data_IF_981308992978
#
_entry.id   IF_981308992978
#
_cell.length_a   1.000
_cell.length_b   1.000
_cell.length_c   1.000
_cell.angle_alpha   90.00
_cell.angle_beta   90.00
_cell.angle_gamma   90.00
#
_symmetry.space_group_name_H-M   'P 1'
#
loop_
_entity.id
_entity.type
_entity.pdbx_description
1 polymer ?
#
# COMPACT_ATOMS: atom_id res chain seq x y z
N UNK A 1 18.16 -2.87 21.87
CA UNK A 1 16.99 -3.95 22.52
C UNK A 1 16.40 -2.85 23.19
N UNK A 2 14.77 -2.28 23.03
CA UNK A 2 13.97 -1.92 24.15
C UNK A 2 13.04 -2.90 24.49
N UNK A 3 12.82 -3.37 25.67
CA UNK A 3 11.17 -4.27 26.11
C UNK A 3 10.33 -3.51 25.76
N UNK A 4 9.35 -4.06 25.32
CA UNK A 4 7.93 -4.00 25.76
C UNK A 4 7.21 -4.45 26.76
N UNK A 5 6.60 -3.45 27.14
CA UNK A 5 5.55 -3.18 28.57
C UNK A 5 4.13 -3.27 27.94
N UNK A 6 3.32 -4.17 27.32
CA UNK A 6 1.84 -3.99 27.37
C UNK A 6 1.53 -4.67 28.24
N UNK A 7 0.80 -3.53 29.27
CA UNK A 7 -0.08 -3.84 29.80
C UNK A 7 -1.23 -5.11 29.63
N UNK A 8 -1.36 -6.09 30.21
CA UNK A 8 -2.45 -6.89 30.30
C UNK A 8 -3.76 -6.10 30.88
N UNK A 9 -5.16 -5.82 30.02
CA UNK A 9 -6.26 -5.52 30.49
C UNK A 9 -7.14 -6.50 29.46
N UNK A 10 -7.67 -7.79 30.00
CA UNK A 10 -8.64 -8.43 29.63
C UNK A 10 -9.49 -6.81 30.09
N UNK A 11 -10.83 -6.82 28.39
CA UNK A 11 -12.18 -6.58 28.95
C UNK A 11 -13.46 -7.36 28.05
N UNK A 12 -13.41 -8.54 28.02
CA UNK A 12 -14.57 -8.96 27.32
C UNK A 12 -15.87 -7.91 27.38
N UNK A 13 -16.05 -7.02 26.10
CA UNK A 13 -17.52 -6.52 26.17
C UNK A 13 -18.14 -7.14 24.68
N UNK A 14 -18.64 -7.53 24.49
CA UNK A 14 -19.72 -7.68 23.47
C UNK A 14 -20.68 -6.55 22.90
N UNK A 15 -20.22 -6.08 21.73
CA UNK A 15 -21.51 -4.66 21.58
C UNK A 15 -21.63 -5.64 20.16
N UNK A 16 -22.71 -5.86 19.86
CA UNK A 16 -22.80 -5.56 18.41
C UNK A 16 -23.07 -4.10 17.72
N UNK A 17 -22.63 -3.65 17.52
CA UNK A 17 -22.79 -2.20 16.34
C UNK A 17 -22.48 -2.98 14.76
N UNK A 18 -23.80 -3.04 14.21
CA UNK A 18 -24.58 -3.50 13.02
C UNK A 18 -24.27 -1.74 12.78
N UNK A 19 -23.50 -1.20 11.87
CA UNK A 19 -23.85 -0.22 11.12
C UNK A 19 -23.01 -0.17 9.77
N UNK A 20 -23.77 -0.97 9.23
CA UNK A 20 -24.00 -0.63 7.67
C UNK A 20 -24.60 0.48 6.79
N UNK A 21 -23.67 1.50 6.70
CA UNK A 21 -23.86 2.77 6.11
C UNK A 21 -23.22 2.77 4.85
N UNK A 22 -23.73 1.71 4.09
CA UNK A 22 -23.68 1.82 2.54
C UNK A 22 -24.71 3.52 1.92
N UNK A 23 -23.32 4.49 1.65
CA UNK A 23 -23.87 5.26 1.42
C UNK A 23 -23.84 4.82 -0.31
N UNK A 24 -24.66 4.84 -0.71
CA UNK A 24 -25.34 5.18 -2.26
C UNK A 24 -24.66 5.16 -3.30
N UNK A 25 -23.31 4.87 -4.01
CA UNK A 25 -22.78 4.71 -5.11
C UNK A 25 -22.65 3.71 -5.84
N UNK A 26 -23.67 4.21 -7.05
CA UNK A 26 -24.71 3.44 -7.95
C UNK A 26 -23.49 2.90 -8.97
N UNK A 27 -22.06 2.39 -8.97
CA UNK A 27 -20.84 2.03 -9.44
C UNK A 27 -21.18 0.48 -8.73
N UNK A 28 -22.01 -0.19 -10.44
CA UNK A 28 -21.44 -1.85 -9.90
C UNK A 28 -19.90 -1.67 -9.91
N UNK A 29 -19.66 -2.65 -8.68
CA UNK A 29 -17.96 -2.56 -9.06
C UNK A 29 -17.19 -3.51 -10.00
N UNK A 30 -16.82 -2.89 -10.66
CA UNK A 30 -16.15 -3.33 -12.02
C UNK A 30 -15.31 -4.72 -11.41
N UNK A 31 -16.22 -5.55 -11.83
CA UNK A 31 -15.41 -7.34 -11.18
C UNK A 31 -14.37 -7.31 -11.88
N UNK A 32 -13.55 -8.00 -11.30
CA UNK A 32 -12.05 -8.01 -11.16
C UNK A 32 -12.45 -9.32 -11.94
N UNK A 33 -11.65 -9.82 -12.75
CA UNK A 33 -11.38 -11.41 -13.19
C UNK A 33 -10.52 -11.64 -12.32
N UNK A 34 -11.13 -12.23 -11.00
CA UNK A 34 -9.87 -12.80 -9.65
C UNK A 34 -8.81 -14.31 -10.32
N UNK A 35 -9.68 -14.91 -11.10
CA UNK A 35 -8.57 -15.81 -11.60
C UNK A 35 -7.38 -15.49 -12.63
N UNK A 36 -7.40 -14.24 -12.55
CA UNK A 36 -6.33 -13.69 -13.37
C UNK A 36 -4.97 -13.85 -12.27
N UNK A 37 -4.97 -13.49 -11.01
CA UNK A 37 -3.81 -12.97 -10.02
C UNK A 37 -3.40 -14.33 -10.12
N UNK A 38 -3.57 -15.38 -9.52
CA UNK A 38 -2.36 -16.59 -9.95
C UNK A 38 -1.37 -16.38 -10.37
N UNK A 39 -0.36 -17.01 -9.87
CA UNK A 39 1.29 -17.08 -10.49
C UNK A 39 2.04 -15.99 -10.60
N UNK A 40 3.02 -15.48 -11.09
CA UNK A 40 4.38 -14.93 -10.97
C UNK A 40 4.22 -13.62 -10.62
N UNK A 41 4.62 -12.38 -11.08
CA UNK A 41 4.45 -11.30 -11.06
C UNK A 41 6.12 -10.46 -11.24
N UNK A 42 6.16 -9.68 -12.09
CA UNK A 42 7.47 -8.82 -11.55
C UNK A 42 6.60 -7.22 -11.22
N UNK A 43 7.47 -6.54 -10.54
CA UNK A 43 7.43 -5.63 -10.37
C UNK A 43 8.04 -4.35 -11.11
N UNK A 44 6.85 -3.49 -11.55
CA UNK A 44 7.95 -2.89 -12.71
C UNK A 44 7.49 -1.27 -12.84
N UNK A 45 6.65 -0.96 -12.24
CA UNK A 45 6.34 0.69 -12.33
C UNK A 45 6.35 0.39 -10.25
N UNK A 46 6.31 1.85 -10.24
CA UNK A 46 6.12 2.84 -8.61
C UNK A 46 6.14 3.97 -9.17
N UNK A 47 4.74 4.17 -8.69
CA UNK A 47 4.53 5.95 -9.12
C UNK A 47 3.73 6.14 -8.07
N UNK A 48 3.84 7.86 -7.81
CA UNK A 48 2.50 8.32 -6.54
C UNK A 48 1.66 9.46 -8.21
N UNK A 49 0.74 9.42 -7.41
CA UNK A 49 -0.29 10.38 -8.01
C UNK A 49 -0.86 12.03 -7.32
N UNK A 50 -0.46 12.73 -7.71
CA UNK A 50 -2.18 13.79 -6.76
C UNK A 50 -1.16 13.89 -5.49
N UNK A 51 0.32 13.59 -4.97
CA UNK A 51 0.61 13.61 -4.05
C UNK A 51 1.05 15.06 -3.37
N UNK A 52 0.78 15.50 -2.25
CA UNK A 52 0.79 16.39 -1.49
C UNK A 52 1.43 16.33 0.08
N UNK A 53 2.46 17.44 0.72
CA UNK A 53 2.91 17.54 1.96
C UNK A 53 3.04 18.77 2.24
N UNK A 54 2.70 18.73 3.28
CA UNK A 54 2.41 19.77 4.71
C UNK A 54 2.81 19.63 5.96
N UNK A 55 3.40 20.77 6.51
CA UNK A 55 3.83 20.84 7.49
C UNK A 55 3.80 21.86 8.36
N UNK A 56 4.24 22.19 9.82
CA UNK A 56 4.38 23.48 10.12
C UNK A 56 5.71 23.15 11.27
N UNK A 57 6.43 24.31 10.58
CA UNK A 57 8.04 24.44 10.85
C UNK A 57 8.27 25.94 11.81
N UNK A 58 8.43 26.10 12.78
CA UNK A 58 8.54 27.30 14.22
C UNK A 58 7.37 28.32 13.79
N UNK A 59 5.88 27.51 13.86
CA UNK A 59 4.43 28.07 13.78
C UNK A 59 4.27 28.89 12.02
N UNK A 60 5.52 28.27 11.23
CA UNK A 60 5.01 28.72 9.73
C UNK A 60 4.30 27.82 8.78
N UNK A 61 3.38 27.46 8.35
CA UNK A 61 2.67 26.67 7.65
C UNK A 61 3.40 26.70 6.14
N UNK A 62 3.81 25.03 5.71
CA UNK A 62 4.74 24.93 4.92
C UNK A 62 4.04 23.79 3.63
N UNK A 63 3.65 24.40 2.57
CA UNK A 63 3.28 22.99 1.71
C UNK A 63 3.69 22.68 0.33
N UNK A 64 3.73 21.34 -0.12
CA UNK A 64 4.81 21.21 -1.88
C UNK A 64 3.81 20.41 -1.84
N UNK A 65 4.11 19.66 -3.11
CA UNK A 65 3.79 18.58 -3.76
C UNK A 65 5.15 17.72 -3.53
N UNK A 66 4.49 16.23 -3.50
CA UNK A 66 5.84 15.36 -3.78
C UNK A 66 5.30 14.18 -4.92
N UNK A 67 6.14 13.60 -5.79
CA UNK A 67 6.08 12.73 -5.99
C UNK A 67 6.80 11.35 -5.93
N UNK A 68 6.15 10.23 -5.92
CA UNK A 68 7.39 8.84 -6.08
C UNK A 68 7.56 8.10 -7.16
N UNK A 69 8.85 8.03 -7.30
CA UNK A 69 8.82 6.98 -8.69
C UNK A 69 10.12 5.68 -8.13
N UNK A 70 10.00 4.86 -8.72
CA UNK A 70 10.93 3.57 -8.63
C UNK A 70 11.86 3.25 -9.40
N UNK A 71 12.90 2.40 -9.26
CA UNK A 71 13.88 1.90 -10.22
C UNK A 71 14.50 1.00 -9.29
N UNK A 72 15.78 0.32 -10.49
CA UNK A 72 16.34 -0.99 -9.59
C UNK A 72 15.47 -1.89 -9.29
N UNK A 73 14.51 -2.07 -10.30
CA UNK A 73 13.48 -3.34 -9.71
C UNK A 73 14.07 -4.58 -10.22
N UNK A 74 13.94 -5.24 -8.75
CA UNK A 74 14.12 -6.83 -8.66
C UNK A 74 13.34 -7.06 -7.64
N UNK A 75 11.86 -6.35 -7.38
CA UNK A 75 11.00 -7.14 -6.80
C UNK A 75 10.01 -8.04 -7.48
N UNK A 76 9.42 -9.33 -7.37
CA UNK A 76 8.73 -10.27 -7.94
C UNK A 76 7.77 -10.99 -6.61
N UNK A 77 6.47 -11.19 -6.99
CA UNK A 77 5.59 -11.95 -6.35
C UNK A 77 4.98 -12.97 -6.96
N UNK A 78 4.64 -14.09 -6.06
CA UNK A 78 3.92 -15.14 -6.84
C UNK A 78 2.87 -15.55 -5.71
N UNK A 79 1.48 -15.66 -6.55
CA UNK A 79 0.30 -15.65 -5.80
C UNK A 79 0.02 -17.24 -6.08
N UNK A 80 -0.16 -17.94 -5.00
CA UNK A 80 -1.53 -19.14 -5.11
C UNK A 80 -2.23 -18.83 -4.53
N UNK A 81 -3.03 -19.92 -5.37
CA UNK A 81 -4.55 -20.02 -5.11
C UNK A 81 -4.79 -21.43 -4.13
N UNK A 82 -5.52 -21.70 -3.65
CA UNK A 82 -5.78 -22.77 -2.84
C UNK A 82 -7.23 -23.64 -3.18
N UNK A 83 -7.42 -24.56 -3.72
CA UNK A 83 -9.11 -24.82 -3.92
C UNK A 83 -9.82 -25.63 -2.82
N UNK A 84 -9.03 -25.85 -1.53
CA UNK A 84 -9.50 -26.08 -0.06
C UNK A 84 -10.26 -24.82 0.17
N UNK A 85 -11.93 -24.98 0.57
CA UNK A 85 -12.48 -23.57 1.11
C UNK A 85 -12.19 -23.52 2.98
N UNK A 86 -10.98 -24.09 3.40
CA UNK A 86 -11.05 -23.99 5.05
C UNK A 86 -9.29 -23.59 4.81
N UNK A 87 -8.34 -23.33 3.82
CA UNK A 87 -7.13 -22.86 3.64
C UNK A 87 -7.26 -21.38 3.01
N UNK A 88 -6.80 -20.85 3.84
CA UNK A 88 -6.04 -19.41 2.74
C UNK A 88 -4.90 -19.30 1.76
N UNK A 89 -5.86 -18.39 0.63
CA UNK A 89 -4.71 -18.53 -0.75
C UNK A 89 -3.55 -18.09 -0.39
N UNK A 90 -2.08 -17.95 -0.66
CA UNK A 90 -0.99 -17.69 -0.08
C UNK A 90 -0.29 -16.69 -0.96
N UNK A 91 1.21 -16.23 -1.07
CA UNK A 91 1.32 -15.58 -1.80
C UNK A 91 3.39 -15.37 -0.96
N UNK A 92 4.44 -14.99 -2.00
CA UNK A 92 5.25 -14.81 -1.50
C UNK A 92 6.18 -14.30 -2.27
N UNK A 93 6.68 -13.03 -1.87
CA UNK A 93 7.52 -11.97 -2.14
C UNK A 93 9.28 -12.02 -2.06
N UNK A 94 9.58 -11.49 -3.14
CA UNK A 94 11.16 -11.56 -2.91
C UNK A 94 11.73 -9.88 -3.45
N UNK A 95 12.13 -9.59 -3.43
CA UNK A 95 13.44 -8.69 -3.99
C UNK A 95 12.97 -6.92 -3.84
N UNK A 96 13.42 -6.04 -4.09
CA UNK A 96 12.99 -5.13 -3.33
C UNK A 96 13.26 -4.13 -5.29
N UNK A 97 13.28 -2.55 -4.80
CA UNK A 97 13.20 -1.21 -5.83
C UNK A 97 13.76 -0.64 -4.53
N UNK A 98 14.51 0.66 -5.67
CA UNK A 98 14.67 2.09 -4.96
C UNK A 98 13.86 3.07 -5.21
N UNK A 99 13.15 3.47 -4.26
CA UNK A 99 12.17 4.46 -4.08
C UNK A 99 12.67 5.88 -4.49
N UNK A 100 12.30 6.78 -5.09
CA UNK A 100 12.89 8.03 -5.46
C UNK A 100 11.57 9.19 -5.26
N UNK A 101 11.70 9.72 -4.51
CA UNK A 101 11.03 11.02 -3.78
C UNK A 101 11.51 12.08 -4.06
N UNK A 102 10.20 13.02 -4.88
CA UNK A 102 11.03 14.17 -5.16
C UNK A 102 10.19 15.01 -4.39
N UNK A 103 10.22 15.97 -3.72
CA UNK A 103 9.29 17.52 -2.90
C UNK A 103 9.59 18.25 -3.60
N UNK A 104 8.69 19.17 -3.82
CA UNK A 104 8.45 20.83 -4.80
C UNK A 104 8.03 21.55 -3.45
N UNK A 105 8.60 22.63 -3.06
CA UNK A 105 7.70 23.12 -1.94
C UNK A 105 8.37 24.66 -3.03
N UNK A 106 7.19 25.89 -3.14
CA UNK A 106 7.45 26.78 -4.11
C UNK A 106 8.44 27.87 -4.33
N UNK A 107 9.11 27.75 -2.87
CA UNK A 107 10.21 28.74 -2.24
C UNK A 107 11.20 28.31 -2.18
N UNK A 108 11.56 27.04 -2.47
CA UNK A 108 12.97 26.24 -2.98
C UNK A 108 13.15 25.75 -3.52
N UNK A 109 14.45 24.88 -4.16
CA UNK A 109 14.72 24.63 -5.09
C UNK A 109 13.92 22.81 -5.09
N UNK A 110 13.90 22.06 -5.77
CA UNK A 110 13.01 20.40 -5.39
C UNK A 110 14.66 19.82 -4.84
N UNK A 111 13.78 19.05 -3.84
CA UNK A 111 14.57 18.15 -2.61
C UNK A 111 14.30 16.38 -3.26
N UNK A 112 15.44 15.72 -3.59
CA UNK A 112 15.46 14.71 -4.35
C UNK A 112 16.16 13.58 -2.84
N UNK A 113 15.24 12.45 -2.66
CA UNK A 113 15.75 11.52 -1.71
C UNK A 113 15.78 10.23 -2.14
N UNK A 114 16.25 9.43 -1.96
CA UNK A 114 16.52 7.97 -2.39
C UNK A 114 16.02 7.19 -1.05
N UNK A 115 15.54 6.02 -0.96
CA UNK A 115 15.03 5.23 -0.07
C UNK A 115 15.29 3.75 -0.77
N UNK A 116 16.37 2.42 -0.41
CA UNK A 116 16.24 1.48 -0.95
C UNK A 116 15.01 0.58 0.17
N UNK A 117 14.28 0.12 -0.97
CA UNK A 117 13.13 -0.91 -0.23
C UNK A 117 13.63 -2.32 -0.54
N UNK A 118 13.99 -3.02 0.62
CA UNK A 118 14.78 -4.64 0.00
C UNK A 118 13.78 -5.71 0.23
N UNK A 119 12.48 -5.41 0.51
CA UNK A 119 11.63 -6.64 0.57
C UNK A 119 10.39 -5.33 0.17
N UNK A 120 9.14 -6.12 -0.92
CA UNK A 120 8.61 -5.14 -1.15
C UNK A 120 7.17 -5.73 -0.06
N UNK A 121 6.69 -6.79 -0.39
CA UNK A 121 5.45 -7.44 0.78
C UNK A 121 5.59 -8.40 1.43
N UNK A 122 6.85 -8.72 1.54
CA UNK A 122 6.83 -10.32 1.66
C UNK A 122 6.27 -11.35 1.70
N UNK A 123 5.88 -12.15 2.79
CA UNK A 123 5.25 -13.70 2.81
C UNK A 123 4.01 -13.69 3.32
N UNK A 124 2.85 -14.22 2.67
CA UNK A 124 1.40 -14.02 3.66
C UNK A 124 0.44 -14.80 2.95
N UNK A 125 -0.71 -14.36 3.51
CA UNK A 125 -2.07 -14.94 2.69
C UNK A 125 -2.45 -13.57 2.13
N UNK A 126 -2.90 -14.31 1.23
CA UNK A 126 -4.08 -13.01 0.40
C UNK A 126 -5.68 -13.58 0.24
N UNK A 127 -6.33 -12.03 -0.08
CA UNK A 127 -7.44 -12.36 -0.53
C UNK A 127 -8.71 -11.22 -1.03
N UNK A 128 -9.66 -11.63 -2.08
CA UNK A 128 -10.30 -10.41 -2.96
C UNK A 128 -11.34 -10.42 -2.47
N UNK A 129 -11.92 -9.12 -2.37
CA UNK A 129 -13.58 -8.93 -2.08
C UNK A 129 -13.71 -7.62 -3.46
N UNK A 130 -14.31 -7.83 -4.37
CA UNK A 130 -14.68 -7.34 -5.25
C UNK A 130 -13.13 -6.32 -5.75
N UNK A 131 -13.20 -5.30 -6.11
CA UNK A 131 -11.51 -4.98 -6.98
C UNK A 131 -10.99 -4.50 -5.64
N UNK A 132 -10.73 -4.72 -4.18
CA UNK A 132 -9.69 -5.13 -2.87
C UNK A 132 -9.10 -6.22 -3.01
N UNK A 133 -8.02 -6.35 -3.25
CA UNK A 133 -6.64 -7.23 -3.01
C UNK A 133 -5.82 -6.94 -1.46
N UNK A 134 -6.48 -7.69 -0.39
CA UNK A 134 -5.98 -7.50 1.43
C UNK A 134 -4.98 -8.86 1.19
N UNK A 135 -3.86 -8.48 1.59
CA UNK A 135 -2.68 -9.29 2.20
C UNK A 135 -2.32 -9.17 3.28
N UNK A 136 -2.15 -10.04 4.13
CA UNK A 136 -2.02 -10.46 5.46
C UNK A 136 -0.40 -10.94 5.44
N UNK A 137 0.58 -10.33 6.13
CA UNK A 137 2.14 -10.82 6.72
C UNK A 137 1.66 -10.58 8.31
N UNK A 138 2.79 -11.50 9.10
CA UNK A 138 2.45 -11.27 9.95
C UNK A 138 1.17 -11.43 10.98
N UNK A 139 0.19 -11.52 10.45
CA UNK A 139 -0.92 -10.82 11.19
C UNK A 139 -1.43 -9.43 11.07
N UNK A 140 -0.88 -8.79 10.18
CA UNK A 140 -1.22 -7.14 9.72
C UNK A 140 -1.57 -6.84 8.17
N UNK A 141 -2.72 -6.73 8.25
CA UNK A 141 -3.49 -6.68 6.95
C UNK A 141 -2.93 -5.24 6.04
N UNK A 142 -3.00 -5.43 4.85
CA UNK A 142 -2.87 -4.24 4.19
C UNK A 142 -3.74 -4.75 2.80
N UNK A 143 -4.56 -3.01 2.18
CA UNK A 143 -5.46 -3.60 1.25
C UNK A 143 -4.76 -2.46 0.04
N UNK A 144 -5.34 -2.91 -1.02
CA UNK A 144 -4.93 -2.26 -2.33
C UNK A 144 -6.17 -2.19 -3.22
N UNK A 145 -6.61 -1.12 -3.54
CA UNK A 145 -7.24 -1.51 -5.27
C UNK A 145 -7.13 -2.10 -6.22
N UNK A 146 -7.24 -2.61 -6.78
CA UNK A 146 -7.37 -3.36 -8.05
C UNK A 146 -7.63 -2.74 -9.43
N UNK A 147 -6.80 -1.59 -9.58
CA UNK A 147 -7.26 -0.48 -10.40
C UNK A 147 -7.33 -1.02 -12.29
N UNK A 148 -6.62 -1.99 -12.42
CA UNK A 148 -6.90 -3.04 -13.39
C UNK A 148 -5.64 -4.69 -13.38
N UNK A 149 -6.83 -5.38 -14.06
CA UNK A 149 -6.14 -6.71 -14.01
C UNK A 149 -6.36 -7.03 -15.60
N UNK A 150 -5.18 -7.84 -15.73
CA UNK A 150 -5.48 -8.58 -17.40
C UNK A 150 -4.37 -9.88 -17.18
N UNK A 151 -4.49 -10.57 -18.14
CA UNK A 151 -3.38 -11.62 -18.25
C UNK A 151 -1.80 -11.18 -18.21
N UNK A 152 -1.70 -10.26 -18.53
CA UNK A 152 0.12 -9.50 -18.82
C UNK A 152 0.06 -8.70 -17.66
N UNK A 153 -0.90 -7.63 -17.19
CA UNK A 153 -0.62 -6.39 -16.09
C UNK A 153 -1.89 -6.87 -14.58
N UNK A 154 -1.32 -6.42 -13.85
CA UNK A 154 -1.89 -6.07 -12.45
C UNK A 154 -1.35 -4.56 -12.14
N UNK A 155 -2.70 -3.67 -12.13
CA UNK A 155 -2.05 -2.49 -11.77
C UNK A 155 -3.01 -2.47 -9.68
N UNK A 156 -1.94 -1.87 -8.86
CA UNK A 156 -2.38 -2.04 -7.96
C UNK A 156 -2.37 -0.05 -6.94
N UNK A 157 -3.38 -0.17 -6.09
CA UNK A 157 -3.47 1.15 -5.59
C UNK A 157 -3.49 1.16 -4.40
N UNK A 158 -2.61 1.72 -3.37
CA UNK A 158 -3.25 2.12 -2.18
C UNK A 158 -3.34 4.03 -2.09
N UNK A 159 -4.66 4.48 -1.32
CA UNK A 159 -4.35 5.92 -0.74
C UNK A 159 -3.65 6.29 0.51
N UNK A 160 -2.40 7.00 0.23
CA UNK A 160 -1.41 7.61 1.31
C UNK A 160 -2.65 8.49 1.97
N UNK A 161 -2.24 8.85 3.43
CA UNK A 161 -3.12 9.82 4.16
C UNK A 161 -2.82 9.73 5.37
N UNK A 162 -1.33 9.95 6.26
CA UNK A 162 -0.82 10.00 6.98
C UNK A 162 -0.15 11.15 7.48
N UNK A 163 0.59 10.55 8.54
CA UNK A 163 1.44 11.92 9.44
C UNK A 163 2.87 11.21 9.50
N UNK A 164 4.29 11.63 8.80
CA UNK A 164 5.18 11.13 8.87
C UNK A 164 5.66 11.84 10.05
N UNK A 165 6.89 11.91 10.69
CA UNK A 165 7.69 11.99 11.55
C UNK A 165 9.22 12.08 11.09
N UNK A 166 9.73 12.84 11.20
CA UNK A 166 10.99 13.27 10.89
C UNK A 166 11.78 14.22 11.21
N UNK A 167 13.06 13.99 12.03
CA UNK A 167 13.59 15.05 12.71
C UNK A 167 13.17 15.84 13.48
N UNK A 168 12.08 15.29 14.24
CA UNK A 168 10.88 16.23 15.12
C UNK A 168 10.11 16.95 14.40
N UNK A 169 9.64 17.38 12.91
CA UNK A 169 8.66 17.59 12.22
C UNK A 169 7.58 16.93 11.85
N UNK A 170 6.50 16.89 12.14
CA UNK A 170 5.45 16.30 11.66
C UNK A 170 4.73 16.90 10.51
N UNK A 171 4.76 15.95 8.99
CA UNK A 171 4.67 15.87 8.16
C UNK A 171 3.51 15.42 7.62
N UNK A 172 2.23 15.79 7.52
CA UNK A 172 0.91 15.81 6.36
C UNK A 172 1.04 14.84 5.24
N UNK A 173 0.75 13.80 4.75
CA UNK A 173 1.29 13.02 3.41
C UNK A 173 0.12 12.59 2.71
N UNK A 174 -0.37 13.02 1.98
CA UNK A 174 -1.84 12.59 1.27
C UNK A 174 -1.19 12.45 -0.64
N UNK A 175 -1.76 11.07 -1.45
CA UNK A 175 -1.44 11.02 -2.47
C UNK A 175 -2.04 9.50 -2.70
N UNK A 176 -1.49 9.36 -3.85
CA UNK A 176 -1.73 7.83 -4.25
C UNK A 176 -0.32 7.47 -4.63
N UNK A 177 -0.38 5.84 -3.97
CA UNK A 177 0.85 5.14 -4.88
C UNK A 177 0.38 4.10 -5.73
N UNK A 178 0.75 4.01 -6.99
CA UNK A 178 0.40 2.71 -7.46
C UNK A 178 1.65 2.10 -8.06
N UNK A 179 1.72 0.71 -8.33
CA UNK A 179 2.14 -0.64 -8.51
C UNK A 179 2.10 -1.21 -9.99
N UNK A 180 2.91 -1.18 -10.70
CA UNK A 180 2.54 -1.74 -11.96
C UNK A 180 3.07 -2.90 -11.83
N UNK A 181 2.58 -4.44 -11.65
CA UNK A 181 3.23 -5.23 -11.74
C UNK A 181 2.95 -6.29 -13.20
N UNK A 182 3.93 -6.69 -13.94
CA UNK A 182 3.67 -7.32 -15.21
C UNK A 182 3.77 -9.29 -15.07
N UNK A 183 2.89 -10.21 -15.54
CA UNK A 183 3.78 -11.37 -15.45
C UNK A 183 4.80 -11.93 -16.19
N UNK A 184 5.14 -12.69 -15.28
CA UNK A 184 6.42 -12.85 -16.00
C UNK A 184 6.43 -14.60 -16.80
#
# INVERSE_FOLDING_TARGET
MIKMKKFAMLLFLASTSLFFSCSSDDDAPTEVDQNLIPGEWNLTEVKSENGKVSATIQNIPVSGDFTLTGKDYTAKATFTETSATDEPNTFVSSGGFTAVATISIPTQDPIEYEEPIPDFIGTGEWKTEGNILTTTVAGEEESFEIVSLTAETMTLKITINEDIERQGITFAVTGDQIFTLTKN
#
